data_IF_920238099728
#
_entry.id   IF_920238099728
#
_cell.length_a   1.000
_cell.length_b   1.000
_cell.length_c   1.000
_cell.angle_alpha   90.00
_cell.angle_beta   90.00
_cell.angle_gamma   90.00
#
_symmetry.space_group_name_H-M   'P 1'
#
loop_
_entity.id
_entity.type
_entity.pdbx_description
1 polymer ?
#
# COMPACT_ATOMS: atom_id res chain seq x y z
N UNK A 1 3.54 29.69 -2.86
CA UNK A 1 2.85 28.51 -3.93
C UNK A 1 3.87 27.46 -3.63
N UNK A 2 3.75 25.94 -3.92
CA UNK A 2 5.08 25.45 -4.09
C UNK A 2 5.43 25.06 -5.22
N UNK A 3 6.88 24.72 -5.29
CA UNK A 3 7.24 24.59 -6.39
C UNK A 3 6.68 23.12 -7.30
N UNK A 4 7.01 23.33 -8.48
CA UNK A 4 6.09 22.44 -9.72
C UNK A 4 6.51 21.02 -8.96
N UNK A 5 4.90 20.33 -9.03
CA UNK A 5 5.10 19.15 -8.85
C UNK A 5 5.68 18.69 -6.93
N UNK A 6 5.28 19.72 -6.59
CA UNK A 6 5.44 19.55 -5.07
C UNK A 6 3.53 20.10 -4.40
N UNK A 7 3.33 19.79 -3.47
CA UNK A 7 2.09 20.20 -2.96
C UNK A 7 1.35 19.54 -1.45
N UNK A 8 0.55 20.15 -0.92
CA UNK A 8 -0.14 19.94 0.35
C UNK A 8 0.37 21.07 1.36
N UNK A 9 0.30 20.66 2.29
CA UNK A 9 0.54 21.98 3.90
C UNK A 9 2.31 21.71 4.04
N UNK A 10 3.18 22.97 3.32
CA UNK A 10 4.36 23.47 3.64
C UNK A 10 4.88 22.80 2.67
N UNK A 11 4.19 22.23 1.31
CA UNK A 11 4.97 21.62 0.15
C UNK A 11 5.69 19.96 0.83
N UNK A 12 5.22 19.52 1.87
CA UNK A 12 5.83 18.10 1.75
C UNK A 12 5.73 17.18 1.07
N UNK A 13 4.89 17.04 0.11
CA UNK A 13 4.42 15.98 -0.50
C UNK A 13 4.99 16.07 -2.34
N UNK A 14 5.81 15.61 -2.54
CA UNK A 14 6.04 15.65 -4.35
C UNK A 14 5.18 14.55 -5.40
N UNK A 15 5.00 15.07 -6.39
CA UNK A 15 4.14 13.82 -7.03
C UNK A 15 5.01 12.77 -7.75
N UNK A 16 4.84 11.35 -7.70
CA UNK A 16 5.79 10.70 -8.81
C UNK A 16 4.44 9.81 -9.54
N UNK A 17 4.49 10.59 -10.80
CA UNK A 17 3.12 10.39 -12.30
C UNK A 17 5.01 9.73 -12.42
N UNK A 18 4.13 8.93 -14.05
CA UNK A 18 5.04 7.65 -13.99
C UNK A 18 5.86 8.87 -15.15
N UNK A 19 6.97 8.46 -16.04
CA UNK A 19 7.86 9.20 -16.18
C UNK A 19 7.82 9.74 -17.37
N UNK A 20 7.63 11.06 -17.63
CA UNK A 20 7.28 12.11 -18.57
C UNK A 20 5.60 12.75 -18.67
N UNK A 21 5.10 11.91 -17.33
CA UNK A 21 4.05 12.90 -17.24
C UNK A 21 4.06 13.92 -16.27
N UNK A 22 3.37 14.86 -16.10
CA UNK A 22 3.40 16.08 -15.88
C UNK A 22 2.39 16.24 -14.69
N UNK A 23 3.03 16.76 -13.59
CA UNK A 23 1.97 16.52 -12.52
C UNK A 23 0.93 17.36 -12.66
N UNK A 24 -0.19 17.57 -12.13
CA UNK A 24 -1.23 19.00 -11.80
C UNK A 24 -0.55 19.69 -10.86
N UNK A 25 -1.58 20.84 -10.92
CA UNK A 25 -1.68 21.93 -10.18
C UNK A 25 -1.56 21.63 -8.38
N UNK A 26 -2.52 20.62 -8.58
CA UNK A 26 -2.86 19.86 -7.09
C UNK A 26 -1.56 18.81 -6.43
N UNK A 27 -0.54 18.82 -7.44
CA UNK A 27 0.34 17.66 -7.40
C UNK A 27 -0.51 16.11 -8.08
N UNK A 28 -1.71 16.35 -7.86
CA UNK A 28 -1.56 14.78 -8.63
C UNK A 28 -1.63 14.43 -10.04
N UNK A 29 -1.69 13.10 -10.16
CA UNK A 29 -1.53 12.93 -11.94
C UNK A 29 -2.73 13.25 -12.55
N UNK A 30 -2.27 13.30 -14.30
CA UNK A 30 -3.79 13.28 -14.61
C UNK A 30 -4.40 12.29 -15.12
N UNK A 31 -5.70 12.22 -15.02
CA UNK A 31 -6.65 10.99 -15.10
C UNK A 31 -6.25 9.60 -15.93
N UNK A 32 -6.30 8.61 -15.05
CA UNK A 32 -5.36 7.36 -15.96
C UNK A 32 -4.06 7.26 -16.02
N UNK A 33 -3.17 7.95 -15.27
CA UNK A 33 -1.65 8.04 -15.27
C UNK A 33 -1.54 7.52 -14.20
N UNK A 34 -0.90 6.25 -13.99
CA UNK A 34 -0.27 5.68 -13.40
C UNK A 34 0.80 6.07 -12.65
N UNK A 35 1.49 5.67 -11.79
CA UNK A 35 2.19 6.56 -10.44
C UNK A 35 3.70 5.69 -10.98
N UNK A 36 4.77 6.06 -11.16
CA UNK A 36 6.09 5.33 -11.13
C UNK A 36 6.37 4.42 -10.32
N UNK A 37 7.03 3.56 -10.82
CA UNK A 37 7.32 2.11 -9.81
C UNK A 37 7.91 2.49 -8.62
N UNK A 38 7.69 2.15 -7.76
CA UNK A 38 7.58 2.23 -6.40
C UNK A 38 7.26 3.15 -5.59
N UNK A 39 6.18 3.68 -6.56
CA UNK A 39 4.78 4.83 -5.87
C UNK A 39 3.92 4.91 -5.57
N UNK A 40 3.10 5.04 -5.11
CA UNK A 40 1.44 4.98 -4.74
C UNK A 40 0.67 5.84 -3.91
N UNK A 41 -0.77 5.65 -3.85
CA UNK A 41 -1.58 6.83 -3.42
C UNK A 41 -2.50 8.02 -4.35
N UNK A 42 -3.20 9.11 -4.04
CA UNK A 42 -3.68 9.59 -4.76
C UNK A 42 -3.21 10.18 -5.53
N UNK A 43 -2.13 10.83 -5.26
CA UNK A 43 -1.15 11.99 -6.44
C UNK A 43 0.11 11.11 -6.75
N UNK A 44 0.43 9.44 -6.01
CA UNK A 44 1.62 9.06 -6.37
C UNK A 44 2.73 9.64 -5.23
N UNK A 45 2.39 9.77 -3.98
CA UNK A 45 3.28 10.86 -3.18
C UNK A 45 4.10 10.02 -1.94
N UNK A 46 3.59 8.55 -2.06
CA UNK A 46 4.08 7.50 -0.93
C UNK A 46 5.01 6.77 -1.61
N UNK A 47 5.95 6.61 -1.19
CA UNK A 47 7.49 5.60 -1.37
C UNK A 47 6.28 4.30 -1.03
N UNK A 48 6.50 3.63 -1.95
CA UNK A 48 6.18 1.67 -1.52
C UNK A 48 7.34 0.95 -1.23
N UNK A 49 7.58 0.86 0.32
CA UNK A 49 8.10 -0.28 1.00
C UNK A 49 8.13 -1.59 0.61
N UNK A 50 7.21 -2.07 -0.33
CA UNK A 50 7.02 -3.21 -0.56
C UNK A 50 8.27 -3.28 -2.17
N UNK A 51 7.63 -2.88 -2.81
CA UNK A 51 8.33 -2.46 -4.34
C UNK A 51 10.12 -2.49 -4.02
N UNK A 52 10.16 -1.94 -2.80
CA UNK A 52 11.47 -1.28 -2.74
C UNK A 52 12.45 -2.01 -1.38
N UNK A 53 12.27 -2.48 -0.87
CA UNK A 53 12.28 -3.61 0.72
C UNK A 53 11.50 -4.94 1.01
N UNK A 54 11.13 -5.09 -0.11
CA UNK A 54 10.23 -6.81 0.13
C UNK A 54 11.85 -7.87 -0.17
N UNK A 55 11.39 -9.07 1.05
CA UNK A 55 12.50 -10.20 0.62
C UNK A 55 11.63 -11.15 -0.75
N UNK A 56 12.58 -11.65 -1.15
CA UNK A 56 12.28 -12.79 -1.98
C UNK A 56 11.15 -13.47 -1.84
N UNK A 57 11.13 -13.89 -0.10
CA UNK A 57 10.13 -14.46 0.25
C UNK A 57 8.66 -13.96 0.11
N UNK A 58 8.63 -12.72 -0.22
CA UNK A 58 7.10 -12.39 -0.94
C UNK A 58 6.58 -12.08 -2.06
N UNK A 59 5.84 -12.97 -2.28
CA UNK A 59 5.08 -13.17 -3.56
C UNK A 59 5.20 -12.03 -4.40
N UNK A 60 4.99 -12.37 -5.80
CA UNK A 60 5.39 -11.06 -6.55
C UNK A 60 4.32 -11.05 -6.97
N UNK A 61 3.02 -11.03 -6.98
CA UNK A 61 1.66 -10.77 -7.36
C UNK A 61 1.57 -9.19 -6.22
N UNK A 62 2.02 -9.45 -5.32
CA UNK A 62 1.69 -8.52 -4.23
C UNK A 62 2.66 -7.21 -4.61
N UNK A 63 3.87 -7.33 -5.06
CA UNK A 63 5.03 -6.45 -5.24
C UNK A 63 5.08 -6.03 -6.70
N UNK A 64 4.21 -6.29 -7.48
CA UNK A 64 4.69 -5.75 -8.82
C UNK A 64 3.96 -4.66 -9.29
N UNK A 65 3.30 -4.16 -8.87
CA UNK A 65 2.88 -2.48 -8.63
C UNK A 65 1.59 -2.70 -9.69
N UNK A 66 1.46 -3.79 -9.79
CA UNK A 66 -0.48 -3.79 -10.50
C UNK A 66 -1.06 -4.64 -9.93
N UNK A 67 -2.59 -3.71 -9.65
CA UNK A 67 -3.70 -3.73 -9.06
C UNK A 67 -4.50 -5.14 -9.65
N UNK A 68 -4.34 -5.27 -11.20
CA UNK A 68 -5.11 -6.32 -11.24
C UNK A 68 -4.10 -7.87 -11.51
N UNK A 69 -2.87 -7.76 -10.97
CA UNK A 69 -2.81 -9.11 -10.48
C UNK A 69 -2.69 -9.75 -9.27
N UNK A 70 -3.76 -10.95 -8.95
CA UNK A 70 -4.05 -11.19 -8.00
C UNK A 70 -4.05 -12.54 -7.64
N UNK A 71 -3.82 -12.77 -6.01
CA UNK A 71 -3.56 -14.61 -5.34
C UNK A 71 -4.36 -15.19 -6.43
N UNK A 72 -4.08 -16.25 -7.22
CA UNK A 72 -4.03 -17.39 -7.53
C UNK A 72 -4.38 -18.41 -6.80
N UNK A 73 -4.10 -18.41 -5.44
CA UNK A 73 -4.57 -19.73 -4.72
C UNK A 73 -5.97 -18.96 -3.75
N UNK A 74 -6.98 -20.06 -4.35
CA UNK A 74 -8.29 -19.98 -3.86
C UNK A 74 -8.51 -20.45 -2.09
N UNK A 75 -7.05 -21.27 -1.81
CA UNK A 75 -7.43 -21.76 -0.75
C UNK A 75 -6.24 -20.99 0.47
N UNK A 76 -5.82 -20.12 -0.25
CA UNK A 76 -4.66 -19.14 1.14
C UNK A 76 -5.80 -18.41 2.02
N UNK A 77 -5.38 -18.91 3.09
CA UNK A 77 -6.16 -17.92 4.23
C UNK A 77 -5.01 -16.89 4.62
N UNK A 78 -4.02 -16.62 4.05
CA UNK A 78 -3.11 -15.54 4.68
C UNK A 78 -2.49 -14.99 3.33
N UNK A 79 -2.06 -14.23 3.42
CA UNK A 79 -1.26 -13.28 2.60
C UNK A 79 -0.30 -12.46 3.40
N UNK A 80 1.33 -12.52 2.77
CA UNK A 80 2.40 -12.19 4.25
C UNK A 80 3.31 -10.94 2.84
N UNK A 81 3.82 -10.01 3.46
CA UNK A 81 4.69 -9.27 3.06
C UNK A 81 5.59 -9.41 3.74
N UNK A 82 7.16 -9.61 3.62
CA UNK A 82 8.37 -9.87 4.32
C UNK A 82 9.38 -8.57 3.46
N UNK A 83 9.53 -7.57 4.62
CA UNK A 83 10.78 -7.29 4.87
C UNK A 83 11.82 -6.90 4.70
N UNK A 84 13.17 -6.93 4.34
CA UNK A 84 14.21 -6.92 4.49
C UNK A 84 15.18 -6.52 5.69
N UNK A 85 14.65 -5.48 6.31
CA UNK A 85 14.95 -4.83 7.31
C UNK A 85 13.70 -4.00 8.18
N UNK A 86 14.10 -4.19 9.34
CA UNK A 86 12.86 -3.86 10.49
C UNK A 86 12.39 -2.11 10.26
N UNK A 87 11.67 -2.04 9.49
CA UNK A 87 11.08 -0.40 9.01
C UNK A 87 10.40 0.56 9.95
N UNK A 88 10.40 1.38 9.99
CA UNK A 88 9.16 1.71 10.71
C UNK A 88 8.18 2.35 9.45
N UNK A 89 6.98 1.78 9.52
CA UNK A 89 5.60 2.34 8.95
C UNK A 89 4.58 2.86 9.94
N UNK A 90 4.12 4.05 9.08
CA UNK A 90 3.10 4.51 9.84
C UNK A 90 1.73 3.92 9.16
N UNK A 91 1.56 4.00 8.05
CA UNK A 91 0.43 3.05 7.45
C UNK A 91 0.73 2.14 6.14
N UNK A 92 -0.36 1.25 5.67
CA UNK A 92 -0.17 0.55 4.38
C UNK A 92 -1.70 0.63 3.83
N UNK A 93 -1.88 0.19 2.31
CA UNK A 93 -2.88 0.30 1.86
C UNK A 93 -2.74 -1.84 1.08
N UNK A 94 -4.27 -1.90 1.11
CA UNK A 94 -4.58 -3.38 0.24
C UNK A 94 -5.59 -3.06 -0.73
N UNK A 95 -5.20 -3.46 -1.79
CA UNK A 95 -6.10 -3.78 -3.00
C UNK A 95 -6.20 -5.02 -3.06
N UNK A 96 -7.74 -5.13 -3.13
CA UNK A 96 -8.98 -6.23 -3.38
C UNK A 96 -9.60 -6.54 -4.30
N UNK A 97 -10.03 -7.27 -5.07
CA UNK A 97 -10.43 -6.99 -6.32
C UNK A 97 -12.56 -7.79 -5.43
N UNK A 98 -12.66 -7.93 -4.33
CA UNK A 98 -13.85 -8.32 -3.59
C UNK A 98 -13.94 -7.62 -2.93
N UNK A 99 -14.59 -6.28 -2.81
CA UNK A 99 -14.98 -5.28 -1.73
C UNK A 99 -15.67 -6.02 -0.25
N UNK A 100 -16.83 -7.19 -0.08
CA UNK A 100 -17.04 -7.75 1.02
C UNK A 100 -15.91 -8.13 1.72
N UNK A 101 -14.84 -8.60 1.53
CA UNK A 101 -13.68 -8.83 2.25
C UNK A 101 -12.86 -7.82 2.94
N UNK A 102 -13.17 -6.94 2.29
CA UNK A 102 -12.58 -5.10 2.90
C UNK A 102 -12.71 -4.85 4.24
N UNK A 103 -14.37 -5.71 4.40
CA UNK A 103 -15.37 -5.00 5.68
C UNK A 103 -14.28 -6.16 7.02
N UNK A 104 -13.29 -6.84 6.59
CA UNK A 104 -12.94 -8.07 7.96
C UNK A 104 -11.93 -8.49 7.18
N UNK A 105 -10.83 -8.79 8.19
CA UNK A 105 -9.59 -9.10 7.89
C UNK A 105 -8.92 -9.33 9.09
N UNK A 106 -8.14 -10.00 9.58
CA UNK A 106 -7.16 -9.65 10.82
C UNK A 106 -5.94 -8.98 10.27
N UNK A 107 -4.96 -8.50 11.04
CA UNK A 107 -3.52 -8.35 10.74
C UNK A 107 -2.56 -8.39 11.75
N UNK A 108 -1.57 -8.72 11.47
CA UNK A 108 -0.41 -9.38 12.36
C UNK A 108 0.98 -8.57 11.67
N UNK A 109 1.24 -7.71 12.59
CA UNK A 109 2.64 -7.25 12.39
C UNK A 109 3.62 -8.02 13.50
N UNK A 110 4.41 -8.41 12.82
CA UNK A 110 5.99 -9.64 13.26
C UNK A 110 5.32 -11.07 14.13
N UNK A 111 4.26 -11.50 13.66
CA UNK A 111 3.86 -12.32 14.47
C UNK A 111 2.85 -11.61 15.68
N UNK A 112 2.34 -10.64 15.72
CA UNK A 112 1.41 -9.93 16.89
C UNK A 112 0.35 -9.33 16.20
N UNK A 113 -0.43 -9.20 17.33
CA UNK A 113 -1.54 -9.21 16.36
C UNK A 113 -1.38 -7.22 16.13
N UNK A 114 -1.92 -6.88 15.49
CA UNK A 114 -2.22 -5.75 14.96
C UNK A 114 -1.16 -4.36 15.36
N UNK A 115 -1.37 -3.09 15.05
CA UNK A 115 -0.97 -1.51 15.60
C UNK A 115 -2.01 -1.67 16.52
N UNK A 116 -1.76 -1.24 17.90
CA UNK A 116 -2.94 -0.82 19.56
C UNK A 116 -3.72 0.18 18.69
N UNK A 117 -3.85 0.95 18.06
CA UNK A 117 -4.62 1.76 17.75
C UNK A 117 -5.04 1.66 15.91
N UNK A 118 -5.14 0.97 15.28
CA UNK A 118 -5.28 0.77 13.82
C UNK A 118 -7.00 1.30 13.56
N UNK A 119 -6.93 2.52 12.47
CA UNK A 119 -7.75 2.81 11.97
C UNK A 119 -7.80 2.41 10.54
N UNK A 120 -9.08 2.09 10.12
CA UNK A 120 -9.58 1.65 8.45
C UNK A 120 -9.98 2.72 7.64
N UNK A 121 -9.39 3.15 6.23
CA UNK A 121 -10.48 3.65 5.87
C UNK A 121 -10.48 2.86 4.22
N UNK A 122 -12.13 2.51 4.17
CA UNK A 122 -11.96 2.04 2.78
C UNK A 122 -11.67 3.28 1.67
N UNK A 123 -11.22 3.38 0.78
CA UNK A 123 -11.09 3.98 -0.28
C UNK A 123 -11.90 3.29 -1.96
N UNK A 124 -13.36 4.27 -1.71
CA UNK A 124 -13.70 3.85 -3.43
C UNK A 124 -14.23 2.03 -3.13
N UNK A 125 -14.10 0.86 -3.89
CA UNK A 125 -14.56 -0.29 -3.91
C UNK A 125 -13.84 -1.07 -3.59
N UNK A 126 -12.50 -1.04 -3.98
CA UNK A 126 -10.82 -2.07 -3.99
C UNK A 126 -10.04 -1.89 -2.84
N UNK A 127 -10.10 -0.91 -2.11
CA UNK A 127 -8.71 -0.83 -1.63
C UNK A 127 -9.72 -0.41 -0.41
N UNK A 128 -8.65 -0.58 1.11
CA UNK A 128 -8.13 -0.27 2.34
C UNK A 128 -7.02 0.33 2.90
N UNK A 129 -7.24 1.32 3.14
CA UNK A 129 -6.26 1.89 3.94
C UNK A 129 -5.81 1.96 5.63
N UNK A 130 -5.05 0.95 6.49
CA UNK A 130 -4.75 0.86 7.32
C UNK A 130 -3.75 1.16 7.82
N UNK A 131 -4.46 2.18 8.93
CA UNK A 131 -3.33 3.54 9.34
C UNK A 131 -3.29 3.02 10.73
N UNK A 132 -1.65 2.82 11.17
CA UNK A 132 -1.27 2.68 12.77
C UNK A 132 -1.34 3.92 13.41
N UNK A 133 -1.47 4.66 14.67
CA UNK A 133 -1.73 5.99 15.15
C UNK A 133 -0.03 6.38 15.78
N UNK A 134 0.41 5.49 15.79
CA UNK A 134 2.17 5.43 15.82
C UNK A 134 2.95 4.56 14.78
N UNK A 135 4.12 5.31 14.09
CA UNK A 135 4.72 4.43 13.92
C UNK A 135 5.37 2.84 14.38
N UNK A 136 5.67 1.71 13.58
CA UNK A 136 5.95 0.73 14.24
C UNK A 136 6.68 -0.04 13.53
N UNK A 137 7.54 -0.40 14.29
CA UNK A 137 8.94 -1.11 13.27
C UNK A 137 8.12 -2.66 12.84
N UNK A 138 8.20 -2.75 11.66
CA UNK A 138 7.69 -3.93 10.68
C UNK A 138 8.32 -4.74 10.13
N UNK A 139 9.04 -6.01 9.75
CA UNK A 139 9.66 -6.95 9.35
C UNK A 139 8.66 -8.13 8.48
N UNK A 140 7.23 -8.09 9.18
CA UNK A 140 7.07 -8.69 8.67
C UNK A 140 5.08 -8.39 8.90
N UNK A 141 4.72 -8.10 7.66
CA UNK A 141 2.78 -8.28 7.72
C UNK A 141 2.44 -9.35 7.13
N UNK A 142 1.16 -9.92 7.76
CA UNK A 142 0.67 -11.09 7.22
C UNK A 142 -1.10 -10.55 7.41
N UNK A 143 -1.93 -10.47 6.27
CA UNK A 143 -3.33 -10.09 6.33
C UNK A 143 -3.75 -11.71 6.28
N UNK A 144 -4.85 -12.34 7.33
CA UNK A 144 -5.36 -13.29 7.38
C UNK A 144 -6.88 -12.88 7.37
N UNK A 145 -7.47 -14.18 6.77
CA UNK A 145 -9.12 -14.08 6.81
C UNK A 145 -9.30 -14.36 5.41
N UNK A 146 -10.88 -14.21 4.69
CA UNK A 146 -11.45 -14.51 3.81
C UNK A 146 -11.25 -13.79 2.42
N UNK A 147 -10.29 -12.78 2.99
CA UNK A 147 -9.07 -11.68 1.48
C UNK A 147 -8.21 -12.00 0.72
N UNK A 148 -7.90 -13.28 1.91
CA UNK A 148 -5.84 -13.60 1.21
C UNK A 148 -6.28 -14.10 0.15
N UNK A 149 -7.10 -14.86 -0.86
CA UNK A 149 -7.62 -15.56 -1.87
C UNK A 149 -7.87 -14.43 -3.34
N UNK A 150 -7.93 -13.08 -2.46
CA UNK A 150 -8.08 -12.00 -3.80
C UNK A 150 -7.53 -10.71 -3.14
N UNK A 151 -6.51 -10.89 -2.61
CA UNK A 151 -5.62 -9.68 -2.48
C UNK A 151 -4.85 -9.82 -3.99
N UNK A 152 -4.80 -8.65 -4.47
CA UNK A 152 -4.12 -8.37 -5.62
C UNK A 152 -2.75 -7.19 -5.06
N UNK A 153 -2.64 -6.18 -4.55
CA UNK A 153 -1.49 -5.32 -3.82
C UNK A 153 -1.57 -5.18 -2.77
N UNK A 154 -0.23 -4.84 -2.06
CA UNK A 154 -0.34 -4.09 -0.51
C UNK A 154 1.03 -3.30 -0.99
N UNK A 155 0.71 -1.97 -0.59
CA UNK A 155 1.50 -1.01 -0.48
C UNK A 155 2.07 -0.30 0.90
N UNK A 156 3.25 -0.32 1.05
CA UNK A 156 3.23 0.17 2.53
C UNK A 156 4.01 1.60 2.72
N UNK A 157 3.86 2.04 3.69
CA UNK A 157 4.22 3.58 3.72
C UNK A 157 5.11 3.98 5.40
N UNK A 158 6.00 4.59 5.08
CA UNK A 158 6.65 4.86 6.73
C UNK A 158 6.55 6.57 6.67
#
# INVERSE_FOLDING_TARGET
GCEKGWFGKNCKFKCHCRPGVVCLSDGQCPEGQPCDHGYFGPACQYEDLVYQRASPATLEYVRDGNDLTCNTDSHATSVSVTLNASLPVSWFRIHNHKFAYLLSFTVKINNATSCSEEKRFIQGRHEVDVVCCQPILVTQLIIEGDIAPTVCSIYISG
#
